data_IF_633923179092
#
_entry.id   IF_633923179092
#
_cell.length_a   1.000
_cell.length_b   1.000
_cell.length_c   1.000
_cell.angle_alpha   90.00
_cell.angle_beta   90.00
_cell.angle_gamma   90.00
#
_symmetry.space_group_name_H-M   'P 1'
#
loop_
_entity.id
_entity.type
_entity.pdbx_description
1 polymer ?
#
# COMPACT_ATOMS: atom_id res chain seq x y z
N UNK A 1 -14.53 16.63 -20.70
CA UNK A 1 -15.40 17.75 -20.93
C UNK A 1 -14.29 18.77 -20.41
N UNK A 2 -14.90 19.71 -21.45
CA UNK A 2 -13.57 21.37 -21.87
C UNK A 2 -13.93 21.82 -20.47
N UNK A 3 -13.08 22.28 -19.37
CA UNK A 3 -13.69 23.17 -18.47
C UNK A 3 -13.44 24.21 -18.52
N UNK A 4 -12.93 24.56 -19.49
CA UNK A 4 -13.18 26.05 -20.54
C UNK A 4 -14.65 26.48 -20.29
N UNK A 5 -15.90 25.75 -20.69
CA UNK A 5 -17.58 26.04 -21.14
C UNK A 5 -17.54 26.18 -19.93
N UNK A 6 -17.22 26.32 -18.51
CA UNK A 6 -17.85 26.88 -17.33
C UNK A 6 -18.07 28.62 -17.18
N UNK A 7 -17.02 29.27 -18.02
CA UNK A 7 -16.79 30.83 -18.13
C UNK A 7 -17.80 31.11 -19.22
N UNK A 8 -17.38 30.58 -20.56
CA UNK A 8 -17.83 30.33 -21.27
C UNK A 8 -19.78 30.58 -21.76
N UNK A 9 -20.42 30.09 -21.09
CA UNK A 9 -21.89 29.67 -21.21
C UNK A 9 -22.47 30.75 -20.13
N UNK A 10 -22.25 31.26 -19.16
CA UNK A 10 -22.92 32.36 -17.98
C UNK A 10 -22.35 33.29 -18.81
N UNK A 11 -21.12 33.49 -19.65
CA UNK A 11 -20.71 34.77 -20.43
C UNK A 11 -21.77 34.76 -21.84
N UNK A 12 -21.89 33.77 -22.17
CA UNK A 12 -22.88 33.55 -23.40
C UNK A 12 -24.24 34.25 -22.87
N UNK A 13 -25.09 33.95 -21.85
CA UNK A 13 -26.24 34.66 -21.04
C UNK A 13 -26.21 35.94 -20.85
N UNK A 14 -25.02 36.37 -19.96
CA UNK A 14 -24.38 37.79 -20.07
C UNK A 14 -24.64 38.44 -21.04
N UNK A 15 -23.89 38.21 -21.95
CA UNK A 15 -24.18 38.96 -23.35
C UNK A 15 -25.23 38.85 -24.23
N UNK A 16 -26.19 37.59 -24.10
CA UNK A 16 -27.68 37.77 -24.73
C UNK A 16 -28.36 39.01 -24.14
N UNK A 17 -28.68 38.86 -22.85
CA UNK A 17 -29.18 40.04 -21.90
C UNK A 17 -28.71 41.50 -22.02
N UNK A 18 -27.38 41.34 -22.50
CA UNK A 18 -27.34 42.76 -22.69
C UNK A 18 -27.38 43.45 -24.20
N UNK A 19 -27.74 42.59 -25.04
CA UNK A 19 -28.68 43.31 -26.67
C UNK A 19 -29.51 44.11 -26.35
N UNK A 20 -29.70 44.80 -27.29
CA UNK A 20 -31.18 46.28 -27.31
C UNK A 20 -32.57 45.41 -27.52
N UNK A 21 -32.24 44.01 -27.99
CA UNK A 21 -33.29 43.44 -28.47
C UNK A 21 -32.93 42.22 -27.50
N UNK A 22 -32.67 41.24 -26.71
CA UNK A 22 -32.48 39.96 -25.72
C UNK A 22 -33.66 39.27 -26.04
N UNK A 23 -33.38 38.04 -26.53
CA UNK A 23 -33.97 37.07 -26.47
C UNK A 23 -33.98 35.86 -25.44
N UNK A 24 -35.07 36.16 -24.58
CA UNK A 24 -35.26 35.48 -22.76
C UNK A 24 -35.15 34.57 -23.13
N UNK A 25 -35.50 33.51 -24.17
CA UNK A 25 -35.33 32.05 -24.75
C UNK A 25 -34.42 31.59 -24.58
N UNK A 26 -33.28 32.45 -25.21
CA UNK A 26 -31.61 32.13 -25.57
C UNK A 26 -30.79 32.58 -24.17
N UNK A 27 -31.52 33.57 -23.12
CA UNK A 27 -30.74 33.80 -22.09
C UNK A 27 -30.98 32.49 -20.97
N UNK A 28 -32.31 31.89 -21.03
CA UNK A 28 -32.70 30.93 -20.22
C UNK A 28 -32.11 29.54 -20.89
N UNK A 29 -32.37 29.16 -22.38
CA UNK A 29 -31.30 28.75 -22.56
C UNK A 29 -29.89 28.18 -22.36
N UNK A 30 -29.20 29.10 -22.01
CA UNK A 30 -27.80 28.88 -22.16
C UNK A 30 -27.61 28.88 -20.47
N UNK A 31 -28.29 29.70 -19.44
CA UNK A 31 -28.83 29.31 -18.16
C UNK A 31 -28.49 28.29 -17.55
N UNK A 32 -29.80 27.68 -18.45
CA UNK A 32 -30.21 25.78 -18.55
C UNK A 32 -29.28 25.19 -18.65
N UNK A 33 -28.15 25.27 -19.27
CA UNK A 33 -26.83 24.85 -19.62
C UNK A 33 -25.93 24.66 -18.96
N UNK A 34 -25.65 25.90 -18.86
CA UNK A 34 -25.05 26.16 -17.33
C UNK A 34 -24.95 25.71 -16.29
N UNK A 35 -26.30 25.58 -15.65
CA UNK A 35 -26.81 24.55 -14.22
C UNK A 35 -26.31 22.91 -14.56
N UNK A 36 -26.93 22.73 -15.96
CA UNK A 36 -26.12 21.57 -15.94
C UNK A 36 -25.11 20.53 -16.12
N UNK A 37 -24.28 21.97 -16.49
CA UNK A 37 -22.74 21.64 -16.90
C UNK A 37 -22.30 21.62 -15.26
N UNK A 38 -22.75 22.90 -14.40
CA UNK A 38 -22.20 22.86 -13.06
C UNK A 38 -22.67 21.48 -12.03
N UNK A 39 -23.69 21.07 -12.11
CA UNK A 39 -24.36 19.59 -11.91
C UNK A 39 -23.22 18.50 -12.30
N UNK A 40 -23.01 18.84 -13.57
CA UNK A 40 -22.08 17.16 -13.67
C UNK A 40 -20.48 17.23 -13.17
N UNK A 41 -20.15 18.80 -13.41
CA UNK A 41 -18.65 19.03 -12.77
C UNK A 41 -18.59 18.59 -11.23
N UNK A 42 -19.62 18.75 -10.24
CA UNK A 42 -20.19 18.60 -8.36
C UNK A 42 -20.26 16.82 -8.41
N UNK A 43 -21.39 16.51 -9.42
CA UNK A 43 -21.14 14.89 -9.58
C UNK A 43 -19.50 14.71 -9.70
N UNK A 44 -18.72 14.98 -10.49
CA UNK A 44 -17.19 14.32 -10.91
C UNK A 44 -16.19 14.64 -10.28
N UNK A 45 -16.92 15.92 -9.29
CA UNK A 45 -15.65 16.01 -8.24
C UNK A 45 -16.34 15.11 -7.01
N UNK A 46 -17.52 15.07 -6.90
CA UNK A 46 -17.74 14.64 -5.28
C UNK A 46 -17.27 12.81 -5.82
N UNK A 47 -17.13 12.01 -7.20
CA UNK A 47 -16.79 10.88 -7.73
C UNK A 47 -15.12 10.77 -7.13
N UNK A 48 -14.68 11.78 -7.56
CA UNK A 48 -13.01 12.07 -7.54
C UNK A 48 -12.53 12.28 -6.01
N UNK A 49 -13.44 12.92 -4.97
CA UNK A 49 -12.97 12.81 -3.81
C UNK A 49 -13.35 11.62 -2.71
N UNK A 50 -14.33 11.13 -3.75
CA UNK A 50 -14.88 9.80 -3.20
C UNK A 50 -13.51 8.60 -3.33
N UNK A 51 -13.22 8.56 -4.77
CA UNK A 51 -12.33 7.81 -4.99
C UNK A 51 -10.76 8.26 -4.15
N UNK A 52 -10.45 9.32 -4.24
CA UNK A 52 -9.04 9.42 -3.65
C UNK A 52 -9.46 9.17 -2.60
N UNK A 53 -10.89 9.94 -1.71
CA UNK A 53 -11.12 9.39 -0.12
C UNK A 53 -10.40 7.59 -0.23
N UNK A 54 -11.47 6.86 -0.99
CA UNK A 54 -11.10 5.17 -0.78
C UNK A 54 -9.85 4.27 -0.67
N UNK A 55 -8.57 5.43 -2.31
CA UNK A 55 -7.95 4.87 -2.64
C UNK A 55 -6.79 5.49 -1.32
N UNK A 56 -6.51 6.36 -0.73
CA UNK A 56 -6.46 7.22 0.17
C UNK A 56 -5.99 6.95 1.62
N UNK A 57 -7.47 6.12 1.98
CA UNK A 57 -7.64 5.56 2.93
C UNK A 57 -7.47 4.21 3.10
N UNK A 58 -6.80 3.63 2.09
CA UNK A 58 -6.41 2.28 2.25
C UNK A 58 -7.08 1.39 2.10
N UNK A 59 -8.35 1.28 1.21
CA UNK A 59 -9.07 0.23 0.85
C UNK A 59 -7.99 -1.10 0.21
N UNK A 60 -8.30 -2.17 0.81
CA UNK A 60 -7.35 -3.55 0.01
C UNK A 60 -7.85 -3.54 -0.87
N UNK A 61 -7.17 -3.19 -1.68
CA UNK A 61 -7.36 -3.73 -3.33
C UNK A 61 -6.77 -5.47 -3.41
N UNK A 62 -7.88 -6.42 -3.11
CA UNK A 62 -7.48 -7.91 -3.47
C UNK A 62 -6.95 -7.19 -5.20
N UNK A 63 -6.09 -7.59 -5.11
CA UNK A 63 -5.49 -7.45 -6.56
C UNK A 63 -4.47 -6.27 -7.46
N UNK A 64 -3.85 -5.35 -6.25
CA UNK A 64 -3.11 -4.03 -7.22
C UNK A 64 -1.33 -4.61 -6.26
N UNK A 65 -0.40 -4.21 -6.88
CA UNK A 65 0.74 -4.27 -6.87
C UNK A 65 1.56 -3.97 -5.42
N UNK A 66 0.54 -3.36 -4.27
CA UNK A 66 0.94 -3.05 -2.81
C UNK A 66 0.60 -4.56 -1.87
N UNK A 67 -0.53 -4.96 -2.90
CA UNK A 67 -0.55 -6.14 -1.77
C UNK A 67 1.00 -7.37 -2.33
N UNK A 68 1.21 -7.42 -3.51
CA UNK A 68 2.27 -8.39 -4.07
C UNK A 68 3.63 -8.27 -3.19
N UNK A 69 3.27 -6.37 -3.26
CA UNK A 69 4.63 -6.03 -2.56
C UNK A 69 4.96 -6.23 -0.87
N UNK A 70 3.72 -6.20 -0.44
CA UNK A 70 3.68 -6.52 1.32
C UNK A 70 3.97 -7.81 1.15
N UNK A 71 3.10 -8.72 0.30
CA UNK A 71 3.15 -10.66 0.66
C UNK A 71 5.21 -10.59 0.14
N UNK A 72 5.79 -9.89 -0.75
CA UNK A 72 7.11 -10.04 -0.73
C UNK A 72 8.25 -9.46 0.76
N UNK A 73 7.31 -8.43 1.06
CA UNK A 73 8.20 -8.00 2.26
C UNK A 73 7.74 -8.80 3.55
N UNK A 74 6.99 -9.24 3.71
CA UNK A 74 6.48 -10.34 4.80
C UNK A 74 7.38 -11.28 4.68
N UNK A 75 7.54 -12.14 3.44
CA UNK A 75 8.56 -13.29 2.89
C UNK A 75 9.80 -13.00 3.31
N UNK A 76 10.13 -11.74 2.99
CA UNK A 76 11.98 -11.54 3.32
C UNK A 76 11.75 -11.25 5.09
N UNK A 77 10.91 -11.13 5.76
CA UNK A 77 11.15 -10.97 6.85
C UNK A 77 10.96 -12.46 7.81
N UNK A 78 10.07 -13.27 7.42
CA UNK A 78 10.04 -14.37 7.25
C UNK A 78 11.28 -15.34 7.50
N UNK A 79 12.06 -15.51 6.09
CA UNK A 79 13.35 -16.28 5.59
C UNK A 79 14.16 -15.39 6.46
N UNK A 80 14.15 -14.00 6.71
CA UNK A 80 15.14 -13.67 8.07
C UNK A 80 15.39 -14.01 9.00
N UNK A 81 14.05 -14.56 9.43
CA UNK A 81 14.14 -14.46 11.18
C UNK A 81 14.05 -16.78 10.62
N UNK A 82 14.10 -17.40 9.81
CA UNK A 82 13.91 -18.77 9.51
C UNK A 82 15.82 -18.99 9.98
N UNK A 83 15.99 -17.96 8.56
CA UNK A 83 17.91 -18.01 8.58
C UNK A 83 18.46 -17.50 10.21
N UNK A 84 18.10 -16.96 10.97
CA UNK A 84 18.45 -16.71 12.16
C UNK A 84 18.46 -17.52 13.07
N UNK A 85 17.39 -18.51 13.39
CA UNK A 85 16.77 -19.59 13.70
C UNK A 85 17.44 -20.46 13.74
N UNK A 86 17.95 -21.00 12.37
CA UNK A 86 18.92 -21.88 11.78
C UNK A 86 20.42 -21.60 12.38
N UNK A 87 21.34 -20.43 12.02
CA UNK A 87 21.82 -19.86 12.79
C UNK A 87 22.17 -20.39 14.45
N UNK A 88 21.07 -20.10 15.27
CA UNK A 88 21.34 -20.21 16.35
C UNK A 88 20.82 -22.24 16.52
N UNK A 89 20.61 -22.55 16.00
CA UNK A 89 19.95 -24.18 15.86
C UNK A 89 21.99 -24.69 15.69
N UNK A 90 22.61 -24.10 14.91
CA UNK A 90 23.60 -24.87 14.39
C UNK A 90 24.73 -24.28 15.57
N UNK A 91 24.78 -23.14 16.40
CA UNK A 91 25.27 -22.72 17.27
C UNK A 91 25.34 -23.93 18.40
N UNK A 92 23.94 -24.33 18.99
CA UNK A 92 23.72 -25.12 19.86
C UNK A 92 24.15 -26.65 19.58
N UNK A 93 23.66 -27.08 18.26
CA UNK A 93 24.30 -28.43 17.55
C UNK A 93 25.47 -28.40 18.16
N UNK A 94 26.46 -27.49 17.77
CA UNK A 94 28.18 -27.53 17.41
C UNK A 94 28.31 -27.83 19.43
N UNK A 95 28.04 -26.71 20.00
CA UNK A 95 28.03 -26.82 21.32
C UNK A 95 27.87 -27.93 22.06
N UNK A 96 26.67 -28.28 21.97
CA UNK A 96 26.05 -29.91 22.55
C UNK A 96 27.54 -31.10 21.49
N UNK A 97 27.75 -31.08 20.69
CA UNK A 97 29.12 -32.08 19.93
C UNK A 97 30.02 -32.07 20.44
N UNK A 98 30.43 -30.83 20.92
CA UNK A 98 32.18 -30.45 21.23
C UNK A 98 31.68 -30.81 23.30
N UNK A 99 30.66 -30.31 23.79
CA UNK A 99 30.51 -30.40 25.00
C UNK A 99 30.52 -32.66 25.66
N UNK A 100 29.74 -33.27 24.74
CA UNK A 100 30.05 -34.69 24.33
C UNK A 100 30.91 -35.33 24.01
N UNK A 101 32.15 -34.63 23.06
CA UNK A 101 33.62 -35.21 22.76
C UNK A 101 34.20 -35.27 24.39
N UNK A 102 34.41 -33.75 24.94
CA UNK A 102 34.60 -33.44 25.94
C UNK A 102 34.00 -34.72 26.92
N UNK A 103 33.37 -34.94 27.22
CA UNK A 103 33.08 -35.65 28.27
C UNK A 103 33.43 -37.16 28.26
N UNK A 104 33.61 -37.87 26.78
CA UNK A 104 34.16 -39.09 26.31
C UNK A 104 35.38 -38.65 26.54
N UNK A 105 36.23 -38.19 26.28
CA UNK A 105 37.79 -37.63 26.31
C UNK A 105 37.69 -38.10 28.09
N UNK A 106 37.37 -36.71 28.83
CA UNK A 106 36.98 -37.61 30.34
C UNK A 106 37.16 -38.60 30.96
N UNK A 107 35.95 -39.09 30.31
CA UNK A 107 35.81 -40.81 30.99
C UNK A 107 36.58 -42.00 30.52
N UNK A 108 37.39 -41.58 29.35
CA UNK A 108 38.81 -42.29 29.21
C UNK A 108 39.68 -41.94 29.68
N UNK A 109 40.23 -40.46 29.87
CA UNK A 109 41.19 -40.30 30.75
C UNK A 109 41.52 -41.30 32.15
N UNK A 110 40.05 -40.88 32.61
CA UNK A 110 39.96 -41.51 34.21
C UNK A 110 39.82 -43.23 34.08
N UNK A 111 39.84 -43.80 33.07
CA UNK A 111 39.60 -44.96 33.54
C UNK A 111 41.00 -45.66 33.04
N UNK A 112 41.74 -44.89 32.20
CA UNK A 112 43.52 -45.01 32.09
C UNK A 112 44.02 -45.06 33.34
N UNK A 113 44.14 -43.93 34.33
CA UNK A 113 44.11 -43.59 35.51
C UNK A 113 43.57 -44.92 36.68
N UNK A 114 42.57 -45.17 36.62
CA UNK A 114 42.68 -46.37 37.50
C UNK A 114 43.11 -47.49 36.99
N UNK A 115 43.48 -47.67 35.80
CA UNK A 115 44.43 -48.62 35.19
C UNK A 115 45.98 -49.09 36.11
N UNK A 116 46.92 -47.65 35.77
CA UNK A 116 47.92 -47.11 36.31
C UNK A 116 48.11 -47.41 37.62
N UNK A 117 47.56 -47.41 38.46
CA UNK A 117 47.06 -47.56 40.11
C UNK A 117 46.92 -48.75 40.42
N UNK A 118 46.90 -49.46 39.55
CA UNK A 118 46.84 -50.94 40.26
C UNK A 118 47.74 -52.14 39.61
#
# INVERSE_FOLDING_TARGET
>A
MNTNEIFKIPGNALLELSKEKSSQKNAENHTQAFLKNLAQIEKQLSEQINYLSQVSTGHPHEGSSYASAKVLQMAWHRNSQTRERLMELEELRTKYSQVNAQRQQQQQQQMQQQQQNQ
#
